data_IF_794709622750
#
_entry.id   IF_794709622750
#
_cell.length_a   1.000
_cell.length_b   1.000
_cell.length_c   1.000
_cell.angle_alpha   90.00
_cell.angle_beta   90.00
_cell.angle_gamma   90.00
#
_symmetry.space_group_name_H-M   'P 1'
#
loop_
_entity.id
_entity.type
_entity.pdbx_description
1 polymer ?
#
# COMPACT_ATOMS: atom_id res chain seq x y z
N UNK A 1 -79.87 -14.98 -6.04
CA UNK A 1 -79.46 -15.84 -7.65
C UNK A 1 -78.72 -15.06 -8.27
N UNK A 2 -77.57 -15.63 -7.75
CA UNK A 2 -77.35 -16.85 -9.18
C UNK A 2 -77.41 -16.41 -10.19
N UNK A 3 -76.19 -16.52 -11.23
CA UNK A 3 -75.12 -17.55 -11.82
C UNK A 3 -74.28 -17.19 -12.14
N UNK A 4 -72.80 -17.50 -11.44
CA UNK A 4 -71.60 -18.03 -12.34
C UNK A 4 -70.75 -17.40 -13.22
N UNK A 5 -69.20 -16.97 -12.32
CA UNK A 5 -67.82 -16.76 -12.85
C UNK A 5 -67.12 -17.31 -12.46
N UNK A 6 -67.37 -18.85 -12.70
CA UNK A 6 -66.41 -19.77 -11.90
C UNK A 6 -65.86 -20.83 -12.78
N UNK A 7 -65.26 -19.89 -14.02
CA UNK A 7 -64.84 -21.14 -15.23
C UNK A 7 -63.65 -21.20 -15.70
N UNK A 8 -63.35 -19.36 -15.55
CA UNK A 8 -62.35 -18.78 -16.56
C UNK A 8 -60.78 -18.38 -15.68
N UNK A 9 -60.84 -18.95 -14.42
CA UNK A 9 -59.91 -18.48 -13.67
C UNK A 9 -59.29 -20.01 -13.06
N UNK A 10 -59.83 -20.90 -13.34
CA UNK A 10 -59.25 -22.44 -12.93
C UNK A 10 -58.71 -22.79 -14.35
N UNK A 11 -58.61 -22.50 -15.90
CA UNK A 11 -57.86 -22.90 -16.51
C UNK A 11 -56.37 -21.94 -17.05
N UNK A 12 -56.79 -20.70 -16.45
CA UNK A 12 -55.39 -20.22 -16.61
C UNK A 12 -54.40 -20.56 -15.25
N UNK A 13 -55.12 -20.65 -13.91
CA UNK A 13 -53.96 -21.52 -12.89
C UNK A 13 -53.47 -22.98 -13.90
N UNK A 14 -54.23 -23.31 -13.83
CA UNK A 14 -54.08 -24.94 -15.05
C UNK A 14 -52.30 -24.60 -16.15
N UNK A 15 -53.42 -23.72 -16.60
CA UNK A 15 -51.81 -23.61 -17.76
C UNK A 15 -50.65 -23.09 -17.34
N UNK A 16 -50.34 -22.19 -16.43
CA UNK A 16 -49.02 -21.94 -15.50
C UNK A 16 -48.40 -23.13 -15.17
N UNK A 17 -49.24 -23.85 -14.37
CA UNK A 17 -48.75 -25.44 -13.44
C UNK A 17 -48.18 -26.41 -14.76
N UNK A 18 -48.76 -26.25 -16.01
CA UNK A 18 -48.13 -27.21 -16.87
C UNK A 18 -47.03 -26.48 -18.00
N UNK A 19 -46.67 -25.09 -17.98
CA UNK A 19 -45.90 -24.44 -18.33
C UNK A 19 -44.56 -24.60 -17.03
N UNK A 20 -44.63 -24.61 -15.90
CA UNK A 20 -43.74 -24.34 -15.07
C UNK A 20 -43.06 -26.15 -14.49
N UNK A 21 -44.16 -27.01 -15.09
CA UNK A 21 -43.57 -28.70 -15.21
C UNK A 21 -42.80 -28.93 -16.26
N UNK A 22 -43.02 -27.92 -17.71
CA UNK A 22 -42.57 -28.61 -18.83
C UNK A 22 -41.37 -27.61 -18.98
N UNK A 23 -40.86 -26.54 -18.53
CA UNK A 23 -39.13 -25.78 -17.72
C UNK A 23 -38.83 -26.84 -16.61
N UNK A 24 -39.38 -27.80 -16.14
CA UNK A 24 -38.34 -28.28 -15.37
C UNK A 24 -38.01 -30.00 -15.40
N UNK A 25 -38.89 -30.26 -16.83
CA UNK A 25 -38.30 -32.16 -17.30
C UNK A 25 -37.40 -32.13 -18.13
N UNK A 26 -36.96 -31.02 -18.60
CA UNK A 26 -35.89 -30.90 -20.12
C UNK A 26 -34.88 -30.25 -19.75
N UNK A 27 -34.41 -30.38 -18.48
CA UNK A 27 -32.86 -29.49 -17.88
C UNK A 27 -32.40 -31.07 -17.38
N UNK A 28 -32.93 -32.11 -17.45
CA UNK A 28 -31.85 -32.90 -16.85
C UNK A 28 -31.39 -34.29 -18.41
N UNK A 29 -30.21 -34.12 -19.36
CA UNK A 29 -29.60 -35.24 -19.63
C UNK A 29 -29.48 -35.68 -21.69
N UNK A 30 -28.75 -34.29 -21.65
CA UNK A 30 -27.52 -35.34 -23.50
C UNK A 30 -26.96 -34.53 -22.43
N UNK A 31 -25.48 -34.68 -23.09
CA UNK A 31 -24.49 -35.98 -23.20
C UNK A 31 -23.06 -35.69 -23.08
N UNK A 32 -22.49 -36.81 -22.11
CA UNK A 32 -21.16 -36.71 -22.53
C UNK A 32 -20.24 -36.43 -23.68
N UNK A 33 -19.41 -35.65 -23.47
CA UNK A 33 -18.01 -35.97 -24.71
C UNK A 33 -18.41 -35.15 -26.11
N UNK A 34 -17.47 -34.41 -26.42
CA UNK A 34 -16.68 -33.40 -26.80
C UNK A 34 -17.34 -31.76 -27.19
N UNK A 35 -16.59 -30.75 -26.27
CA UNK A 35 -16.59 -29.67 -26.53
C UNK A 35 -14.76 -29.49 -27.14
N UNK A 36 -14.83 -29.26 -28.32
CA UNK A 36 -13.19 -29.07 -29.19
C UNK A 36 -13.14 -27.36 -28.75
N UNK A 37 -12.49 -27.25 -27.63
CA UNK A 37 -11.07 -26.55 -27.80
C UNK A 37 -11.13 -25.22 -28.46
N UNK A 38 -11.81 -24.17 -27.51
CA UNK A 38 -11.22 -22.87 -28.39
C UNK A 38 -10.54 -22.49 -26.88
N UNK A 39 -9.67 -23.09 -26.25
CA UNK A 39 -8.67 -22.69 -25.39
C UNK A 39 -7.59 -22.13 -26.57
N UNK A 40 -7.40 -20.89 -27.00
CA UNK A 40 -6.53 -19.55 -27.42
C UNK A 40 -6.04 -18.72 -26.67
N UNK A 41 -4.97 -19.29 -25.48
CA UNK A 41 -3.87 -18.09 -26.18
C UNK A 41 -4.62 -16.75 -25.00
N UNK A 42 -5.09 -16.89 -23.58
CA UNK A 42 -4.22 -15.97 -22.53
C UNK A 42 -3.66 -16.83 -22.10
N UNK A 43 -2.60 -16.72 -21.97
CA UNK A 43 -1.46 -17.41 -20.86
C UNK A 43 -1.67 -16.48 -19.55
N UNK A 44 -2.59 -16.76 -18.19
CA UNK A 44 -2.97 -16.71 -17.52
C UNK A 44 -1.37 -17.38 -16.58
N UNK A 45 -0.64 -16.24 -16.51
CA UNK A 45 0.92 -16.15 -15.83
C UNK A 45 0.22 -16.36 -13.98
N UNK A 46 -0.43 -17.29 -13.78
CA UNK A 46 0.07 -17.69 -12.50
C UNK A 46 1.30 -17.13 -11.90
N UNK A 47 1.71 -16.23 -11.27
CA UNK A 47 2.77 -15.18 -10.49
C UNK A 47 2.54 -16.90 -9.70
N UNK A 48 3.83 -17.47 -9.03
CA UNK A 48 3.64 -17.91 -7.80
C UNK A 48 4.21 -16.73 -7.01
N UNK A 49 3.40 -17.28 -5.87
CA UNK A 49 3.15 -16.07 -4.51
C UNK A 49 4.27 -16.19 -4.03
N UNK A 50 5.23 -17.61 -3.99
CA UNK A 50 5.99 -17.63 -3.45
C UNK A 50 7.36 -16.83 -3.92
N UNK A 51 7.30 -15.90 -5.20
CA UNK A 51 8.82 -15.28 -6.05
C UNK A 51 8.71 -14.01 -5.28
N UNK A 52 7.61 -13.42 -4.69
CA UNK A 52 8.12 -11.94 -3.56
C UNK A 52 8.23 -12.22 -2.39
N UNK A 53 9.35 -11.99 -1.90
CA UNK A 53 9.73 -12.01 -0.60
C UNK A 53 9.04 -10.75 0.15
N UNK A 54 8.61 -11.57 1.43
CA UNK A 54 8.31 -10.40 2.39
C UNK A 54 9.51 -9.68 3.11
N UNK A 55 8.68 -7.93 3.44
CA UNK A 55 10.22 -7.37 4.02
C UNK A 55 9.52 -6.72 5.51
N UNK A 56 10.24 -6.63 6.21
CA UNK A 56 9.97 -5.97 7.40
C UNK A 56 10.66 -4.47 7.28
N UNK A 57 10.18 -3.38 7.79
CA UNK A 57 11.07 -1.92 7.31
C UNK A 57 10.92 -1.65 9.09
N UNK A 58 11.99 -0.94 9.13
CA UNK A 58 12.27 -0.27 10.68
C UNK A 58 12.06 1.11 10.51
N UNK A 59 11.68 1.99 11.51
CA UNK A 59 12.08 3.33 11.87
C UNK A 59 12.68 3.89 12.56
N UNK A 60 13.92 4.25 12.65
CA UNK A 60 14.50 4.91 14.11
C UNK A 60 15.23 6.08 14.08
N UNK A 61 15.22 7.14 15.22
CA UNK A 61 15.25 8.34 15.34
C UNK A 61 16.94 8.46 15.96
N UNK A 62 17.99 9.03 15.50
CA UNK A 62 19.30 8.90 15.68
C UNK A 62 20.19 10.44 16.50
N UNK A 63 20.47 10.67 17.34
CA UNK A 63 21.41 11.91 17.26
C UNK A 63 22.87 11.76 16.57
N UNK A 64 22.71 13.26 15.80
CA UNK A 64 23.79 13.48 14.79
C UNK A 64 23.79 13.19 13.56
N UNK A 65 23.91 11.42 13.74
CA UNK A 65 24.31 11.06 12.28
C UNK A 65 22.97 9.51 12.62
N UNK A 66 23.65 8.90 10.96
CA UNK A 66 22.88 7.54 11.27
C UNK A 66 23.63 6.17 12.03
N UNK A 67 24.96 6.77 12.76
CA UNK A 67 25.76 5.80 13.52
C UNK A 67 25.18 5.99 15.26
N UNK A 68 24.51 7.29 15.54
CA UNK A 68 24.40 8.23 16.85
C UNK A 68 22.92 7.01 17.64
N UNK A 69 23.22 7.47 19.02
CA UNK A 69 22.85 6.93 19.55
C UNK A 69 21.41 7.07 19.50
N UNK A 70 20.08 5.97 19.26
CA UNK A 70 18.53 5.60 19.48
C UNK A 70 18.16 6.65 20.72
N UNK A 71 16.86 7.45 19.77
CA UNK A 71 16.19 8.75 20.86
C UNK A 71 14.80 7.47 21.03
N UNK A 72 14.50 7.69 22.05
CA UNK A 72 13.29 6.83 22.39
C UNK A 72 12.34 7.45 23.29
N UNK A 73 12.89 8.39 24.53
CA UNK A 73 12.42 9.07 25.37
C UNK A 73 12.51 10.42 25.79
N UNK A 74 13.84 10.80 25.36
CA UNK A 74 14.61 11.85 25.18
C UNK A 74 14.04 13.20 24.53
N UNK A 75 13.67 14.16 25.18
CA UNK A 75 13.78 15.21 25.14
C UNK A 75 14.97 15.98 23.96
N UNK A 76 14.37 16.47 22.66
CA UNK A 76 15.24 16.74 21.63
C UNK A 76 15.11 18.56 22.11
N UNK A 77 16.13 19.46 21.87
CA UNK A 77 16.23 20.71 21.68
C UNK A 77 15.86 21.10 20.30
N UNK A 78 15.30 22.44 19.77
CA UNK A 78 15.09 22.80 18.69
C UNK A 78 16.72 23.22 18.19
N UNK A 79 17.20 22.87 16.67
CA UNK A 79 18.68 23.02 16.22
C UNK A 79 19.54 22.08 16.23
N UNK A 80 19.04 20.77 17.37
CA UNK A 80 19.97 19.74 17.32
C UNK A 80 19.47 18.84 15.91
N UNK A 81 20.60 18.63 15.94
CA UNK A 81 20.59 17.46 14.21
C UNK A 81 20.47 15.85 15.13
N UNK A 82 19.01 15.57 13.91
CA UNK A 82 18.69 14.09 14.23
C UNK A 82 18.66 13.32 12.76
N UNK A 83 18.55 12.07 12.70
CA UNK A 83 19.09 11.08 11.69
C UNK A 83 17.71 10.63 11.78
N UNK A 84 16.70 10.26 10.79
CA UNK A 84 15.87 9.71 10.59
C UNK A 84 16.45 8.75 9.93
N UNK A 85 16.31 7.18 10.15
CA UNK A 85 16.99 6.09 9.49
C UNK A 85 16.28 5.13 9.18
N UNK A 86 15.84 5.17 8.10
CA UNK A 86 14.70 3.53 7.75
C UNK A 86 15.94 2.58 6.99
N UNK A 87 15.44 1.29 7.73
CA UNK A 87 16.21 -0.03 7.54
C UNK A 87 15.25 -1.11 7.31
N UNK A 88 14.69 -1.46 6.26
CA UNK A 88 14.14 -2.65 5.71
C UNK A 88 15.30 -4.03 5.55
N UNK A 89 14.55 -5.07 5.62
CA UNK A 89 15.15 -6.45 5.43
C UNK A 89 14.40 -7.78 5.08
N UNK A 90 14.54 -8.64 3.71
CA UNK A 90 13.77 -9.86 3.39
C UNK A 90 13.81 -10.25 4.71
N UNK A 91 12.45 -10.62 4.97
CA UNK A 91 11.64 -11.79 5.85
C UNK A 91 12.63 -13.24 5.38
N UNK A 92 13.68 -13.44 6.45
CA UNK A 92 14.26 -14.55 5.92
C UNK A 92 13.36 -15.99 5.93
N UNK A 93 12.59 -16.41 6.70
CA UNK A 93 11.89 -17.47 7.50
C UNK A 93 11.33 -18.22 6.73
N UNK A 94 11.13 -17.62 5.32
CA UNK A 94 10.94 -18.66 4.57
C UNK A 94 12.45 -19.05 3.76
N UNK A 95 12.52 -20.17 3.77
CA UNK A 95 13.63 -21.30 3.33
C UNK A 95 13.70 -20.77 1.66
N UNK A 96 13.88 -20.05 1.29
CA UNK A 96 14.13 -19.79 -0.17
C UNK A 96 15.62 -19.07 0.04
N UNK A 97 16.59 -19.65 -0.51
CA UNK A 97 18.14 -19.25 -0.37
C UNK A 97 18.43 -18.81 -1.34
N UNK A 98 17.65 -17.10 -2.75
CA UNK A 98 17.66 -16.73 -3.13
C UNK A 98 17.13 -15.61 -3.09
N UNK A 99 18.29 -14.83 -1.96
CA UNK A 99 17.98 -13.57 -1.45
C UNK A 99 18.25 -12.73 -2.93
N UNK A 100 16.96 -12.73 -3.58
CA UNK A 100 16.80 -12.25 -4.82
C UNK A 100 16.38 -10.82 -4.60
N UNK A 101 17.77 -9.84 -4.72
CA UNK A 101 17.66 -8.54 -4.24
C UNK A 101 16.80 -7.51 -5.40
N UNK A 102 15.62 -7.58 -5.43
CA UNK A 102 14.65 -7.02 -6.70
C UNK A 102 14.41 -6.26 -6.25
N UNK A 103 14.09 -5.90 -4.99
CA UNK A 103 13.50 -4.53 -4.57
C UNK A 103 14.32 -3.37 -3.85
N UNK A 104 13.49 -2.26 -4.18
CA UNK A 104 14.35 -0.89 -3.63
C UNK A 104 13.36 0.07 -2.78
N UNK A 105 13.56 -0.02 -1.75
CA UNK A 105 12.75 1.42 -0.90
C UNK A 105 12.94 2.22 -1.34
N UNK A 106 12.11 3.26 -1.25
CA UNK A 106 11.36 4.72 -1.90
C UNK A 106 10.43 5.15 -0.78
N UNK A 107 11.21 6.06 0.34
CA UNK A 107 10.63 6.96 1.62
C UNK A 107 9.65 8.05 0.72
N UNK A 108 8.38 8.47 0.62
CA UNK A 108 7.38 9.55 0.27
C UNK A 108 6.51 9.76 0.83
N UNK A 109 5.72 11.09 0.57
CA UNK A 109 4.59 11.70 1.60
C UNK A 109 4.76 11.60 2.80
N UNK A 110 5.84 12.04 3.10
CA UNK A 110 6.46 12.58 4.66
C UNK A 110 5.34 13.52 5.35
N UNK A 111 4.49 13.83 5.89
CA UNK A 111 4.29 14.81 6.79
C UNK A 111 4.29 15.28 8.17
N UNK A 112 4.50 16.10 8.56
CA UNK A 112 4.84 16.25 9.88
C UNK A 112 3.62 16.66 10.58
N UNK A 113 3.24 16.77 11.97
CA UNK A 113 2.16 17.62 12.25
C UNK A 113 1.90 17.31 13.93
N UNK A 114 1.46 17.99 14.69
CA UNK A 114 1.06 17.91 16.28
C UNK A 114 0.56 16.81 16.84
N UNK A 115 1.40 16.80 17.91
CA UNK A 115 0.89 15.46 18.68
C UNK A 115 -0.31 15.77 19.09
N UNK A 116 -1.15 16.84 19.64
CA UNK A 116 -1.78 16.99 20.74
C UNK A 116 -3.45 17.45 20.05
N UNK A 117 -3.55 17.54 18.46
CA UNK A 117 -5.13 17.37 18.34
C UNK A 117 -5.57 16.08 16.91
N UNK A 118 -6.81 15.93 17.25
CA UNK A 118 -6.98 14.73 17.03
C UNK A 118 -7.74 15.91 15.65
N UNK A 119 -7.08 15.82 14.36
CA UNK A 119 -7.45 16.19 13.48
C UNK A 119 -9.29 16.54 13.44
N UNK A 120 -9.36 18.14 13.28
CA UNK A 120 -10.78 18.38 13.22
C UNK A 120 -10.76 19.78 12.41
N UNK A 121 -9.58 20.14 12.24
CA UNK A 121 -9.39 21.09 11.11
C UNK A 121 -8.34 21.05 10.32
N UNK A 122 -8.54 21.43 9.10
CA UNK A 122 -7.62 20.80 8.20
C UNK A 122 -6.01 21.28 7.88
N UNK A 123 -5.53 22.06 8.69
CA UNK A 123 -4.24 23.26 8.75
C UNK A 123 -3.34 22.83 9.16
N UNK A 124 -3.12 21.49 10.17
CA UNK A 124 -1.70 21.36 11.20
C UNK A 124 -1.39 20.16 10.74
N UNK A 125 -1.40 19.66 9.41
CA UNK A 125 -0.17 18.71 8.64
C UNK A 125 0.34 19.18 7.58
N UNK A 126 1.69 19.32 7.52
CA UNK A 126 2.50 20.37 7.09
C UNK A 126 3.57 18.93 6.00
N UNK A 127 3.37 18.45 4.58
CA UNK A 127 4.04 17.96 3.89
C UNK A 127 5.28 18.40 3.33
N UNK A 128 6.13 17.91 3.96
CA UNK A 128 7.94 17.92 4.04
C UNK A 128 8.67 17.32 3.04
N UNK A 129 8.40 15.99 2.42
CA UNK A 129 8.31 15.24 1.40
C UNK A 129 7.45 14.33 0.45
N UNK A 130 7.64 15.27 -0.96
CA UNK A 130 6.45 14.82 -1.80
C UNK A 130 5.86 13.20 -2.19
N UNK A 131 5.20 12.89 -3.13
CA UNK A 131 4.98 11.70 -3.42
C UNK A 131 5.74 11.08 -4.16
N UNK A 132 7.28 11.79 -5.13
CA UNK A 132 8.21 11.06 -5.59
C UNK A 132 9.53 11.36 -5.03
N UNK A 133 8.94 11.46 -3.41
CA UNK A 133 10.37 11.46 -2.32
C UNK A 133 11.25 12.43 -2.13
N UNK A 134 10.83 13.48 -2.72
CA UNK A 134 11.58 14.86 -2.56
C UNK A 134 11.27 16.11 -1.60
N UNK A 135 12.02 16.13 -0.86
CA UNK A 135 11.66 17.26 -0.06
C UNK A 135 10.97 18.71 -0.74
N UNK A 136 10.17 19.23 -0.11
CA UNK A 136 9.36 20.41 -0.59
C UNK A 136 10.09 21.48 -0.20
N UNK A 137 10.63 21.57 1.13
CA UNK A 137 11.53 22.52 1.50
C UNK A 137 12.79 22.35 1.64
N UNK A 138 13.42 22.18 0.10
CA UNK A 138 15.45 21.93 0.11
C UNK A 138 16.13 22.78 0.63
N UNK A 139 15.83 24.20 1.25
CA UNK A 139 16.94 25.04 1.98
C UNK A 139 17.28 24.48 3.37
N UNK A 140 15.84 23.91 3.98
CA UNK A 140 15.60 23.69 5.52
C UNK A 140 16.16 22.20 5.59
N UNK A 141 15.35 21.38 4.89
CA UNK A 141 15.05 20.12 4.71
C UNK A 141 15.80 19.45 3.63
N UNK A 142 16.96 18.59 4.27
CA UNK A 142 17.53 18.47 2.73
C UNK A 142 17.08 16.96 1.89
N UNK A 143 17.61 16.59 1.09
CA UNK A 143 16.78 15.45 0.36
C UNK A 143 17.36 14.08 1.14
N UNK A 144 16.57 12.89 1.19
CA UNK A 144 17.00 11.85 1.52
C UNK A 144 17.91 10.87 0.74
N UNK A 145 18.49 10.47 1.63
CA UNK A 145 20.08 9.83 1.02
C UNK A 145 19.74 8.63 1.46
N UNK A 146 19.93 7.32 0.26
CA UNK A 146 19.94 6.50 0.09
C UNK A 146 21.28 5.27 0.29
N UNK A 147 21.06 4.82 0.80
CA UNK A 147 22.66 3.92 1.37
C UNK A 147 22.13 2.57 1.06
N UNK A 148 22.30 2.34 -0.41
CA UNK A 148 21.60 1.13 -1.25
C UNK A 148 20.41 0.69 -1.31
N UNK A 149 19.83 -0.29 -1.07
CA UNK A 149 18.44 -0.57 -1.99
C UNK A 149 17.55 -0.56 -1.02
N UNK A 150 17.64 -0.75 0.78
CA UNK A 150 16.99 -1.20 1.66
C UNK A 150 17.24 0.18 3.40
N UNK A 151 18.31 0.62 2.47
CA UNK A 151 18.44 1.38 3.43
C UNK A 151 18.91 3.13 3.25
N UNK A 152 17.73 3.82 4.10
CA UNK A 152 17.45 5.52 3.53
C UNK A 152 17.67 6.61 4.93
N UNK A 153 17.98 7.31 4.77
CA UNK A 153 18.77 7.96 5.77
C UNK A 153 18.56 10.31 5.37
N UNK A 154 17.80 10.53 6.27
CA UNK A 154 17.49 12.01 6.43
C UNK A 154 17.81 12.60 7.38
N UNK A 155 19.41 13.14 7.28
CA UNK A 155 19.75 14.05 8.54
C UNK A 155 18.95 15.77 8.39
N UNK A 156 18.59 16.69 9.49
CA UNK A 156 17.97 17.44 9.42
C UNK A 156 18.17 17.89 11.03
N UNK A 157 18.05 19.27 11.24
CA UNK A 157 17.70 20.30 12.56
C UNK A 157 16.78 20.07 12.97
N UNK A 158 16.27 19.89 14.38
CA UNK A 158 14.98 19.34 15.50
C UNK A 158 14.46 20.93 14.71
N UNK A 159 12.94 20.70 14.73
CA UNK A 159 12.20 22.10 14.67
C UNK A 159 11.10 22.33 15.26
N UNK A 160 10.46 23.08 15.72
CA UNK A 160 8.99 23.51 16.29
C UNK A 160 7.85 23.86 14.89
N UNK A 161 6.55 23.69 14.76
CA UNK A 161 5.56 24.18 14.28
C UNK A 161 4.93 25.39 14.39
N UNK A 162 4.80 25.11 15.82
CA UNK A 162 4.31 26.35 16.94
C UNK A 162 5.06 26.22 18.15
N UNK A 163 5.03 27.23 18.56
CA UNK A 163 6.11 27.19 19.87
C UNK A 163 6.18 27.69 20.90
N UNK A 164 4.06 27.36 21.27
CA UNK A 164 3.31 26.46 22.33
C UNK A 164 3.55 25.05 22.44
N UNK A 165 3.48 24.45 21.48
CA UNK A 165 3.57 22.80 21.02
C UNK A 165 4.80 21.89 20.89
N UNK A 166 5.39 21.55 21.51
CA UNK A 166 7.15 20.96 21.34
C UNK A 166 6.58 19.36 20.80
N UNK A 167 6.02 18.98 20.69
CA UNK A 167 5.68 17.68 20.33
C UNK A 167 5.62 17.54 19.01
N UNK A 168 6.01 17.04 17.79
CA UNK A 168 5.54 16.50 16.32
C UNK A 168 5.35 15.01 16.31
N UNK A 169 5.05 14.88 15.69
CA UNK A 169 4.81 13.86 14.88
C UNK A 169 5.02 13.47 13.46
N UNK A 170 6.17 12.41 13.19
CA UNK A 170 6.77 12.94 12.23
C UNK A 170 6.18 11.47 11.26
N UNK A 171 5.00 11.71 10.15
CA UNK A 171 4.78 10.23 9.49
C UNK A 171 5.20 10.19 8.23
N UNK A 172 5.60 8.76 7.73
CA UNK A 172 6.07 8.86 6.19
C UNK A 172 5.96 7.39 5.67
N UNK A 173 5.42 7.32 4.17
CA UNK A 173 5.22 5.92 3.21
C UNK A 173 6.52 5.44 3.00
N UNK A 174 6.25 4.20 2.85
CA UNK A 174 7.42 3.41 2.84
C UNK A 174 7.20 2.84 1.05
N UNK A 175 7.80 2.46 0.04
CA UNK A 175 7.15 1.98 -1.22
C UNK A 175 8.33 1.07 -1.97
N UNK A 176 8.03 -0.09 -1.98
CA UNK A 176 8.75 -0.92 -2.71
C UNK A 176 9.05 -0.60 -4.56
N UNK A 177 9.98 -0.50 -4.70
CA UNK A 177 10.54 -0.58 -5.78
C UNK A 177 11.01 -1.55 -6.58
N UNK A 178 10.58 -2.26 -7.67
CA UNK A 178 11.30 -3.30 -8.47
C UNK A 178 12.36 -2.76 -9.38
N UNK A 179 13.67 -3.40 -9.15
CA UNK A 179 15.25 -2.96 -10.14
C UNK A 179 14.69 -3.23 -11.32
N UNK A 180 15.18 -2.45 -12.02
CA UNK A 180 15.41 -2.47 -13.37
C UNK A 180 16.78 -2.80 -13.88
N UNK A 181 16.66 -3.61 -14.38
CA UNK A 181 18.61 -4.28 -14.66
C UNK A 181 19.90 -3.97 -13.54
N UNK A 182 19.08 -4.34 -12.46
CA UNK A 182 20.11 -4.01 -10.96
C UNK A 182 19.69 -2.97 -10.69
N UNK A 183 19.14 -1.99 -11.34
CA UNK A 183 19.11 -0.60 -10.52
C UNK A 183 18.30 0.04 -9.99
N UNK A 184 17.46 0.82 -8.74
CA UNK A 184 16.65 1.43 -8.32
C UNK A 184 16.38 2.81 -9.00
N UNK A 185 15.68 2.83 -9.90
CA UNK A 185 14.77 3.66 -10.38
C UNK A 185 14.15 4.99 -9.40
N UNK A 186 14.86 5.66 -8.92
CA UNK A 186 14.12 6.78 -7.62
C UNK A 186 14.06 7.89 -8.76
N UNK A 187 13.00 8.68 -8.50
CA UNK A 187 12.60 10.27 -9.03
C UNK A 187 14.16 10.82 -8.50
N UNK A 188 14.65 11.94 -9.46
CA UNK A 188 15.51 12.61 -8.91
C UNK A 188 14.76 13.78 -8.41
N UNK A 189 14.85 14.31 -7.40
CA UNK A 189 14.91 15.75 -6.88
C UNK A 189 15.29 16.58 -7.73
N UNK A 190 14.56 18.00 -8.23
CA UNK A 190 14.97 19.00 -8.97
C UNK A 190 16.28 20.18 -7.65
N UNK A 191 16.93 20.02 -7.83
CA UNK A 191 17.72 21.22 -7.31
C UNK A 191 17.27 22.48 -8.03
N UNK A 192 16.50 23.76 -7.31
CA UNK A 192 16.29 24.36 -8.06
C UNK A 192 17.16 25.90 -7.26
#
# INVERSE_FOLDING_TARGET
>A
LLFNIPILFNYFSKLIFIFCLFEIFVGEKLNQNNELILENNLNIIELPVKLFPEINCNHQIRLNSENGSIIIKRKILIGETIAHVWNCDYNINNNFNNKANIYCMMVKNCTVSNQNKKSTTNNEVVEIIDEFGCSTWPDILPQIKYKGDLKAILILQAFALEYEKTAINFSCQITLLLKNNGRCRRPKSRIV
#
